data_IF_948244356067
#
_entry.id   IF_948244356067
#
_cell.length_a   1.000
_cell.length_b   1.000
_cell.length_c   1.000
_cell.angle_alpha   90.00
_cell.angle_beta   90.00
_cell.angle_gamma   90.00
#
_symmetry.space_group_name_H-M   'P 1'
#
loop_
_entity.id
_entity.type
_entity.pdbx_description
1 polymer ?
#
# COMPACT_ATOMS: atom_id res chain seq x y z
N UNK A 1 18.59 57.92 -6.69
CA UNK A 1 18.68 56.58 -5.94
C UNK A 1 17.68 56.19 -5.42
N UNK A 2 16.56 56.44 -5.52
CA UNK A 2 14.95 56.04 -5.33
C UNK A 2 14.74 55.07 -6.28
N UNK A 3 15.24 55.11 -7.35
CA UNK A 3 14.17 54.03 -8.28
C UNK A 3 15.08 52.39 -8.03
N UNK A 4 16.14 52.57 -7.72
CA UNK A 4 17.11 51.11 -7.43
C UNK A 4 16.52 50.16 -6.38
N UNK A 5 15.75 51.11 -4.85
CA UNK A 5 15.24 50.72 -3.64
C UNK A 5 14.26 50.59 -3.77
N UNK A 6 13.09 50.45 -5.20
CA UNK A 6 11.93 50.36 -5.25
C UNK A 6 12.48 48.51 -5.72
N UNK A 7 13.41 48.74 -6.83
CA UNK A 7 13.40 47.51 -7.49
C UNK A 7 14.29 46.49 -7.01
N UNK A 8 15.14 47.06 -5.91
CA UNK A 8 15.21 45.87 -5.08
C UNK A 8 14.32 44.96 -3.92
N UNK A 9 13.25 46.06 -3.51
CA UNK A 9 12.94 45.57 -2.79
C UNK A 9 11.52 44.90 -3.16
N UNK A 10 11.17 45.10 -4.82
CA UNK A 10 10.09 44.32 -5.39
C UNK A 10 10.90 42.60 -5.65
N UNK A 11 11.70 42.99 -5.88
CA UNK A 11 12.67 41.67 -6.29
C UNK A 11 12.85 40.66 -4.97
N UNK A 12 13.20 41.25 -3.65
CA UNK A 12 13.52 40.53 -2.62
C UNK A 12 12.12 40.52 -2.38
N UNK A 13 10.59 40.61 -2.60
CA UNK A 13 9.52 40.18 -2.26
C UNK A 13 9.16 39.40 -3.46
N UNK A 14 9.57 39.49 -4.73
CA UNK A 14 9.03 37.87 -5.39
C UNK A 14 10.21 36.67 -5.39
N UNK A 15 11.35 36.61 -4.91
CA UNK A 15 11.95 35.79 -4.02
C UNK A 15 11.36 35.53 -2.80
N UNK A 16 11.05 36.14 -1.71
CA UNK A 16 10.32 35.64 -0.80
C UNK A 16 8.88 34.56 -1.46
N UNK A 17 8.20 35.41 -1.99
CA UNK A 17 6.97 34.34 -2.66
C UNK A 17 7.18 33.43 -3.29
N UNK A 18 8.54 32.93 -3.66
CA UNK A 18 8.77 31.54 -4.33
C UNK A 18 9.43 30.66 -2.83
N UNK A 19 9.90 31.68 -1.80
CA UNK A 19 10.01 30.03 -0.82
C UNK A 19 8.38 30.29 -0.24
N UNK A 20 8.76 28.62 0.08
CA UNK A 20 7.57 27.43 1.25
C UNK A 20 8.56 28.41 2.19
N UNK A 21 7.17 29.19 3.55
CA UNK A 21 7.16 29.28 4.52
C UNK A 21 7.44 27.79 5.38
N UNK A 22 8.20 28.07 6.55
CA UNK A 22 8.92 26.80 7.53
C UNK A 22 8.13 25.63 7.59
N UNK A 23 6.68 26.30 7.58
CA UNK A 23 4.78 25.46 8.08
C UNK A 23 4.88 25.00 6.80
N UNK A 24 4.82 25.17 5.77
CA UNK A 24 4.62 24.77 4.54
C UNK A 24 5.66 23.76 3.26
N UNK A 25 7.08 23.95 4.09
CA UNK A 25 7.92 22.96 4.17
C UNK A 25 7.58 21.57 5.15
N UNK A 26 7.48 21.86 6.17
CA UNK A 26 6.88 20.77 7.52
C UNK A 26 5.92 20.11 6.54
N UNK A 27 4.67 20.87 6.40
CA UNK A 27 3.18 19.70 5.51
C UNK A 27 3.61 19.15 4.40
N UNK A 28 4.57 20.16 3.44
CA UNK A 28 5.29 18.89 2.56
C UNK A 28 5.85 17.85 2.80
N UNK A 29 6.72 17.69 3.99
CA UNK A 29 7.65 16.88 4.19
C UNK A 29 6.56 15.67 4.83
N UNK A 30 5.49 16.29 5.63
CA UNK A 30 4.86 14.95 6.13
C UNK A 30 3.91 14.63 5.09
N UNK A 31 3.21 15.15 4.16
CA UNK A 31 2.87 14.25 3.15
C UNK A 31 3.40 13.82 2.12
N UNK A 32 4.79 14.00 1.83
CA UNK A 32 5.56 13.02 1.29
C UNK A 32 6.18 11.85 1.97
N UNK A 33 5.95 11.92 3.31
CA UNK A 33 6.15 10.48 4.10
C UNK A 33 4.93 9.38 4.15
N UNK A 34 3.23 10.36 3.67
CA UNK A 34 2.24 9.52 3.27
C UNK A 34 1.35 9.91 4.61
N UNK A 35 1.63 10.79 5.80
CA UNK A 35 0.99 11.65 6.67
C UNK A 35 -0.56 11.66 5.81
N UNK A 36 -1.50 11.75 6.62
CA UNK A 36 -2.85 12.31 5.61
C UNK A 36 -2.91 14.04 5.73
N UNK A 37 -4.38 14.22 5.00
CA UNK A 37 -4.17 15.50 4.33
C UNK A 37 -4.04 16.50 6.00
N UNK A 38 -5.12 16.47 6.76
CA UNK A 38 -5.85 16.97 8.01
C UNK A 38 -4.86 16.50 8.79
N UNK A 39 -4.25 15.68 8.90
CA UNK A 39 -2.94 15.19 10.15
C UNK A 39 -1.37 16.12 9.72
N UNK A 40 -1.53 16.13 8.29
CA UNK A 40 -0.26 16.51 8.36
C UNK A 40 0.09 18.20 8.22
N UNK A 41 -1.49 18.76 7.73
CA UNK A 41 -1.95 20.22 8.14
C UNK A 41 -2.00 20.82 9.19
N UNK A 42 -2.23 19.96 10.29
CA UNK A 42 -2.76 20.24 11.81
C UNK A 42 -1.37 20.37 12.92
N UNK A 43 -0.27 19.02 12.14
CA UNK A 43 0.97 19.06 12.67
C UNK A 43 1.90 20.22 12.08
N UNK A 44 1.58 21.24 10.55
CA UNK A 44 2.94 21.98 10.39
C UNK A 44 2.53 22.64 10.85
N UNK A 45 0.77 23.42 10.76
CA UNK A 45 0.72 24.94 11.08
C UNK A 45 -0.02 24.84 12.64
N UNK A 46 0.35 23.62 13.27
CA UNK A 46 -0.34 23.67 14.92
C UNK A 46 -1.41 23.97 15.61
N UNK A 47 -2.37 23.94 14.64
CA UNK A 47 -3.77 24.00 14.38
C UNK A 47 -4.84 22.36 15.00
N UNK A 48 -5.42 23.25 16.07
CA UNK A 48 -6.20 21.95 16.32
C UNK A 48 -7.82 22.39 15.65
N UNK A 49 -8.61 21.28 15.11
CA UNK A 49 -9.69 21.52 14.10
C UNK A 49 -10.40 20.18 13.84
N UNK A 50 -11.52 20.29 13.00
CA UNK A 50 -12.40 19.47 12.59
C UNK A 50 -11.62 18.64 11.31
N UNK A 51 -11.67 17.54 11.14
CA UNK A 51 -11.04 17.16 10.19
C UNK A 51 -11.20 17.35 9.00
N UNK A 52 -12.88 18.06 8.59
CA UNK A 52 -13.42 18.46 7.57
C UNK A 52 -12.44 19.67 7.19
N UNK A 53 -12.58 20.68 8.37
CA UNK A 53 -11.79 21.85 7.85
C UNK A 53 -10.55 22.08 7.50
N UNK A 54 -9.60 20.82 8.71
CA UNK A 54 -8.06 20.91 8.28
C UNK A 54 -7.82 20.74 6.47
N UNK A 55 -9.09 19.65 6.62
CA UNK A 55 -8.62 19.03 5.15
C UNK A 55 -8.61 20.16 3.81
N UNK A 56 -10.08 20.86 3.73
CA UNK A 56 -10.26 22.15 2.87
C UNK A 56 -9.21 22.85 3.18
N UNK A 57 -8.75 23.55 4.27
CA UNK A 57 -7.18 24.01 4.36
C UNK A 57 -6.01 23.73 3.93
N UNK A 58 -6.17 22.11 4.33
CA UNK A 58 -5.03 21.10 3.45
C UNK A 58 -5.13 21.66 1.55
N UNK A 59 -5.86 21.49 1.48
CA UNK A 59 -6.30 21.82 -0.22
C UNK A 59 -6.34 22.35 -0.68
N UNK A 60 -6.90 23.52 -0.10
CA UNK A 60 -6.42 24.98 -0.47
C UNK A 60 -4.60 25.14 -0.66
N UNK A 61 -4.20 24.62 0.34
CA UNK A 61 -2.78 25.02 -0.30
C UNK A 61 -2.08 24.35 -1.37
N UNK A 62 -2.77 23.00 -1.08
CA UNK A 62 -2.05 21.84 -2.53
C UNK A 62 -2.56 22.26 -3.90
N UNK A 63 -3.58 23.35 -3.93
CA UNK A 63 -3.84 24.50 -5.37
C UNK A 63 -2.39 25.31 -5.94
N UNK A 64 -1.80 25.07 -4.75
CA UNK A 64 -0.58 26.17 -5.09
C UNK A 64 0.63 25.29 -5.59
N UNK A 65 1.24 25.87 -6.87
CA UNK A 65 1.96 25.22 -7.88
C UNK A 65 3.56 25.01 -7.05
N UNK A 66 3.79 26.03 -6.19
CA UNK A 66 5.44 25.97 -5.59
C UNK A 66 4.99 24.41 -5.24
N UNK A 67 3.58 25.01 -4.01
CA UNK A 67 3.34 23.47 -2.99
C UNK A 67 3.55 22.05 -3.88
N UNK A 68 2.64 21.93 -5.23
CA UNK A 68 2.88 21.17 -5.69
C UNK A 68 3.94 20.52 -6.36
N UNK A 69 5.07 21.15 -6.58
CA UNK A 69 6.33 20.89 -7.36
C UNK A 69 7.08 20.48 -6.48
N UNK A 70 7.19 21.00 -5.42
CA UNK A 70 7.74 20.69 -4.46
C UNK A 70 7.66 19.15 -3.47
N UNK A 71 6.26 18.77 -3.18
CA UNK A 71 5.75 17.58 -3.16
C UNK A 71 5.92 16.83 -4.24
N UNK A 72 5.90 17.00 -5.74
CA UNK A 72 6.70 16.06 -6.32
C UNK A 72 7.96 15.81 -6.33
N UNK A 73 8.83 16.67 -6.62
CA UNK A 73 10.46 16.40 -6.05
C UNK A 73 10.52 15.33 -5.08
N UNK A 74 10.27 15.87 -3.88
CA UNK A 74 10.40 15.12 -2.84
C UNK A 74 9.46 13.48 -2.69
N UNK A 75 8.56 13.24 -3.68
CA UNK A 75 8.23 11.97 -3.86
C UNK A 75 9.05 11.42 -4.46
N UNK A 76 9.77 11.95 -5.97
CA UNK A 76 10.35 11.30 -6.60
C UNK A 76 11.73 10.61 -5.99
N UNK A 77 12.55 11.48 -5.05
CA UNK A 77 13.65 11.80 -4.40
C UNK A 77 13.30 10.15 -3.33
N UNK A 78 12.17 10.42 -2.93
CA UNK A 78 11.92 9.62 -1.85
C UNK A 78 11.84 7.48 -2.46
N UNK A 79 11.73 7.97 -3.93
CA UNK A 79 11.32 6.82 -4.64
C UNK A 79 12.99 6.22 -5.17
N UNK A 80 13.87 7.11 -5.72
CA UNK A 80 15.23 7.05 -6.11
C UNK A 80 15.73 6.60 -4.76
N UNK A 81 15.37 7.19 -3.37
CA UNK A 81 16.28 6.28 -2.10
C UNK A 81 15.79 4.53 -2.12
N UNK A 82 14.66 4.49 -2.65
CA UNK A 82 13.96 3.11 -2.10
C UNK A 82 14.51 2.43 -3.33
N UNK A 83 14.71 2.94 -4.34
CA UNK A 83 15.46 1.70 -5.25
C UNK A 83 16.76 1.44 -4.79
N UNK A 84 17.37 2.84 -4.50
CA UNK A 84 19.06 2.24 -3.90
C UNK A 84 18.75 1.86 -2.98
N UNK A 85 18.03 1.54 -1.87
CA UNK A 85 18.53 0.98 -0.55
C UNK A 85 17.63 -0.83 -0.54
N UNK A 86 16.98 -0.46 -1.65
CA UNK A 86 16.29 -1.85 -2.18
C UNK A 86 17.04 -3.24 -2.04
N UNK A 87 18.86 -3.08 -2.84
CA UNK A 87 19.36 -4.11 -2.60
C UNK A 87 19.97 -4.62 -0.93
N UNK A 88 20.13 -3.29 -0.43
CA UNK A 88 20.83 -3.52 1.09
C UNK A 88 19.76 -4.29 1.50
N UNK A 89 18.09 -3.85 1.85
CA UNK A 89 17.12 -4.19 2.36
C UNK A 89 16.71 -5.86 1.77
N UNK A 90 17.20 -6.17 0.75
CA UNK A 90 17.22 -7.67 0.64
C UNK A 90 18.16 -8.32 0.88
N UNK A 91 19.42 -7.90 1.06
CA UNK A 91 20.63 -8.84 1.38
C UNK A 91 20.13 -8.83 3.28
N UNK A 92 20.01 -7.40 3.90
CA UNK A 92 19.56 -7.80 5.26
C UNK A 92 18.77 -8.65 5.75
N UNK A 93 17.38 -8.78 4.77
CA UNK A 93 16.32 -10.20 4.84
C UNK A 93 16.97 -11.24 4.85
N UNK A 94 18.01 -11.56 3.99
CA UNK A 94 18.54 -13.24 3.96
C UNK A 94 19.50 -13.15 4.77
N UNK A 95 20.15 -12.33 5.56
CA UNK A 95 21.03 -12.52 7.16
C UNK A 95 19.69 -12.47 8.04
N UNK A 96 18.93 -12.18 8.32
CA UNK A 96 17.87 -12.44 9.48
C UNK A 96 17.25 -14.01 9.06
N UNK A 97 16.96 -14.04 7.43
CA UNK A 97 16.69 -15.27 7.71
C UNK A 97 17.34 -16.91 8.17
N UNK A 98 18.92 -16.64 8.00
CA UNK A 98 19.89 -17.23 8.10
C UNK A 98 20.08 -17.26 9.50
N UNK A 99 20.49 -15.91 10.31
CA UNK A 99 21.29 -15.75 11.16
C UNK A 99 20.56 -15.07 12.82
N UNK A 100 19.33 -14.97 12.36
CA UNK A 100 18.78 -14.29 13.34
C UNK A 100 18.46 -15.07 14.77
N UNK A 101 18.29 -14.37 15.73
CA UNK A 101 18.47 -15.04 16.79
C UNK A 101 17.18 -15.39 17.58
N UNK A 102 15.99 -14.90 16.64
CA UNK A 102 14.53 -14.91 17.49
C UNK A 102 14.32 -15.95 16.26
N UNK A 103 13.65 -17.21 16.53
CA UNK A 103 12.97 -18.15 15.20
C UNK A 103 11.93 -17.24 15.05
N UNK A 104 11.20 -16.49 15.41
CA UNK A 104 10.05 -16.06 14.76
C UNK A 104 10.44 -14.72 13.79
N UNK A 105 11.45 -13.92 13.78
CA UNK A 105 12.19 -12.93 12.92
C UNK A 105 12.83 -14.24 11.56
N UNK A 106 13.31 -15.00 11.67
CA UNK A 106 13.78 -16.09 10.98
C UNK A 106 12.54 -16.26 10.17
N UNK A 107 11.49 -16.65 11.05
CA UNK A 107 10.30 -17.32 9.96
C UNK A 107 9.77 -16.53 9.25
N UNK A 108 9.47 -15.20 10.31
CA UNK A 108 8.89 -14.09 8.68
C UNK A 108 10.00 -13.77 7.59
N UNK A 109 10.88 -13.90 7.71
CA UNK A 109 11.84 -13.17 6.85
C UNK A 109 11.84 -14.43 5.68
N UNK A 110 11.99 -16.04 6.25
CA UNK A 110 12.09 -16.65 5.38
C UNK A 110 10.44 -16.83 4.26
N UNK A 111 9.38 -16.64 5.08
CA UNK A 111 8.04 -16.32 4.33
C UNK A 111 8.03 -15.36 3.76
N UNK A 112 9.01 -14.00 3.75
CA UNK A 112 8.56 -12.94 3.34
C UNK A 112 9.24 -12.96 2.20
N UNK A 113 10.24 -13.92 1.75
CA UNK A 113 11.52 -14.36 0.68
C UNK A 113 10.34 -15.53 -0.32
N UNK A 114 9.47 -16.32 0.59
CA UNK A 114 9.03 -17.44 -0.47
C UNK A 114 7.47 -16.22 -1.07
N UNK A 115 7.21 -15.64 -0.38
CA UNK A 115 5.88 -14.80 -1.05
C UNK A 115 6.16 -14.13 -2.31
N UNK A 116 7.55 -12.90 -1.69
CA UNK A 116 8.20 -12.40 -2.99
C UNK A 116 8.87 -13.44 -3.90
N UNK A 117 8.88 -14.55 -4.06
CA UNK A 117 9.27 -15.63 -5.30
C UNK A 117 8.04 -16.07 -5.56
N UNK A 118 6.63 -15.86 -5.09
CA UNK A 118 5.88 -16.27 -5.85
C UNK A 118 4.85 -17.18 -5.11
N UNK A 119 5.46 -17.86 -4.28
CA UNK A 119 5.42 -18.59 -3.43
C UNK A 119 4.08 -19.04 -2.36
N UNK A 120 3.06 -18.41 -2.91
CA UNK A 120 2.24 -17.36 -1.88
C UNK A 120 0.95 -18.99 -1.27
N UNK A 121 0.35 -18.86 -0.76
CA UNK A 121 -0.64 -19.82 -0.26
C UNK A 121 -1.63 -19.73 -1.09
N UNK A 122 -1.81 -21.43 -1.43
CA UNK A 122 -2.94 -21.87 -2.39
C UNK A 122 -4.13 -20.70 -2.28
N UNK A 123 -4.63 -20.45 -3.23
CA UNK A 123 -5.88 -20.08 -3.15
C UNK A 123 -7.20 -20.75 -2.80
N UNK A 124 -7.62 -20.31 -1.43
CA UNK A 124 -8.49 -20.94 -0.94
C UNK A 124 -10.05 -21.01 -1.87
N UNK A 125 -10.20 -22.39 -2.42
CA UNK A 125 -11.34 -22.31 -2.91
C UNK A 125 -12.62 -22.20 -2.05
N UNK A 126 -12.93 -21.25 -2.07
CA UNK A 126 -14.96 -21.39 -1.34
C UNK A 126 -15.33 -22.60 -2.24
N UNK A 127 -14.91 -23.83 -1.12
CA UNK A 127 -15.69 -24.74 -1.23
C UNK A 127 -16.74 -25.25 -0.84
N UNK A 128 -17.29 -24.32 0.17
CA UNK A 128 -18.01 -24.05 0.74
C UNK A 128 -19.28 -23.16 0.41
N UNK A 129 -19.60 -22.70 -0.13
CA UNK A 129 -20.68 -21.21 -0.77
C UNK A 129 -21.50 -22.59 -1.45
N UNK A 130 -21.31 -23.36 -2.10
CA UNK A 130 -22.11 -24.13 -3.07
C UNK A 130 -23.07 -25.03 -2.31
N UNK A 131 -22.52 -25.88 -1.40
CA UNK A 131 -23.56 -26.50 -0.19
C UNK A 131 -24.08 -25.85 1.12
N UNK A 132 -23.73 -24.35 1.27
CA UNK A 132 -24.62 -23.61 2.61
C UNK A 132 -25.53 -24.31 2.43
N UNK A 133 -26.89 -24.51 1.85
CA UNK A 133 -27.77 -25.24 2.00
C UNK A 133 -27.91 -26.31 2.20
N UNK A 134 -26.81 -27.27 2.03
CA UNK A 134 -27.02 -28.88 2.40
C UNK A 134 -26.41 -28.99 3.99
N UNK A 135 -27.26 -30.11 4.92
CA UNK A 135 -26.78 -30.80 5.92
C UNK A 135 -25.65 -31.70 5.64
N UNK A 136 -24.63 -31.65 6.44
CA UNK A 136 -23.63 -32.81 6.12
C UNK A 136 -23.91 -34.56 6.10
N UNK A 137 -25.24 -34.46 6.26
CA UNK A 137 -26.25 -35.61 5.81
C UNK A 137 -26.27 -35.80 4.48
N UNK A 138 -27.35 -34.96 4.11
CA UNK A 138 -27.47 -34.58 2.73
C UNK A 138 -26.60 -34.52 1.76
N UNK A 139 -25.08 -33.83 1.87
CA UNK A 139 -23.77 -34.44 1.35
C UNK A 139 -23.73 -35.62 0.61
N UNK A 140 -23.29 -36.52 2.27
CA UNK A 140 -23.51 -37.77 2.21
C UNK A 140 -24.19 -38.35 1.10
N UNK A 141 -25.73 -38.07 1.32
CA UNK A 141 -26.11 -39.11 0.44
C UNK A 141 -26.28 -38.93 -1.28
N UNK A 142 -25.69 -37.67 -0.94
CA UNK A 142 -25.26 -37.16 -2.54
C UNK A 142 -24.43 -37.64 -3.02
N UNK A 143 -23.08 -37.48 -2.62
CA UNK A 143 -21.87 -38.20 -3.11
C UNK A 143 -22.27 -39.76 -3.14
N UNK A 144 -22.81 -40.53 -2.29
CA UNK A 144 -23.05 -42.36 -2.55
C UNK A 144 -23.99 -42.34 -4.08
N UNK A 145 -25.36 -41.37 -3.80
CA UNK A 145 -25.98 -41.04 -4.91
C UNK A 145 -24.86 -40.71 -6.53
N UNK A 146 -24.66 -40.10 -6.63
CA UNK A 146 -23.31 -40.04 -7.50
C UNK A 146 -22.75 -40.86 -7.89
N UNK A 147 -22.20 -41.91 -6.62
CA UNK A 147 -21.25 -42.80 -7.27
C UNK A 147 -21.51 -44.28 -7.22
N UNK A 148 -22.84 -44.44 -7.08
CA UNK A 148 -23.89 -45.40 -7.76
C UNK A 148 -24.17 -45.06 -9.12
N UNK A 149 -24.94 -43.93 -9.76
CA UNK A 149 -24.63 -43.75 -10.65
C UNK A 149 -23.63 -43.61 -11.73
N UNK A 150 -22.41 -43.36 -11.26
CA UNK A 150 -21.12 -43.63 -12.14
C UNK A 150 -20.96 -45.02 -12.05
N UNK A 151 -21.45 -45.51 -11.23
CA UNK A 151 -21.11 -47.36 -11.57
C UNK A 151 -21.78 -47.88 -12.69
N UNK A 152 -23.14 -47.56 -12.47
CA UNK A 152 -24.17 -47.91 -12.92
C UNK A 152 -24.02 -47.58 -14.38
N UNK A 153 -23.53 -46.13 -15.08
CA UNK A 153 -23.02 -45.85 -16.16
C UNK A 153 -22.16 -46.44 -16.56
N UNK A 154 -20.78 -47.23 -15.99
CA UNK A 154 -19.51 -48.12 -16.14
C UNK A 154 -19.85 -49.10 -16.45
N UNK A 155 -21.03 -50.23 -15.91
CA UNK A 155 -21.55 -51.10 -16.53
C UNK A 155 -22.52 -51.59 -17.50
N UNK A 156 -23.33 -50.12 -17.78
CA UNK A 156 -24.03 -50.57 -18.75
C UNK A 156 -23.23 -50.01 -20.19
N UNK A 157 -22.23 -49.18 -19.99
CA UNK A 157 -21.42 -48.85 -20.78
C UNK A 157 -20.75 -50.34 -21.12
N UNK A 158 -20.25 -51.33 -20.25
CA UNK A 158 -19.69 -52.57 -20.79
C UNK A 158 -20.66 -53.82 -21.02
N UNK A 159 -21.97 -53.52 -20.99
CA UNK A 159 -23.01 -54.35 -21.53
C UNK A 159 -23.48 -53.69 -23.12
N UNK A 160 -23.17 -52.73 -23.59
CA UNK A 160 -23.04 -52.44 -25.05
C UNK A 160 -21.79 -52.73 -25.79
N UNK A 161 -20.57 -53.55 -25.39
CA UNK A 161 -19.52 -53.54 -25.32
C UNK A 161 -19.38 -55.05 -25.65
N UNK A 162 -20.13 -56.10 -25.19
CA UNK A 162 -20.63 -57.53 -26.04
C UNK A 162 -21.49 -57.57 -26.78
#
# INVERSE_FOLDING_TARGET
>A
MVRKAKRKGRIEKEIERKLLTPEEKTYVKLRAAGVSKDDAYAMAFEEDGGSWELTQKATALEKREDIVAELQRLKEELKKKIVEEAPNAFERLVELSKYARSEKVRLDANKNILDRAGFNEPVKLQTLAIFSFMTPEQLKEMLRAHMLRSLEMMESARKEEE
#
